data_IF_706839508403
#
_entry.id   IF_706839508403
#
_cell.length_a   1.000
_cell.length_b   1.000
_cell.length_c   1.000
_cell.angle_alpha   90.00
_cell.angle_beta   90.00
_cell.angle_gamma   90.00
#
_symmetry.space_group_name_H-M   'P 1'
#
loop_
_entity.id
_entity.type
_entity.pdbx_description
1 polymer ?
#
# COMPACT_ATOMS: atom_id res chain seq x y z
N UNK A 1 25.72 -7.12 -23.48
CA UNK A 1 24.71 -6.71 -22.57
C UNK A 1 23.43 -6.26 -22.78
N UNK A 2 22.86 -7.07 -24.06
CA UNK A 2 21.84 -5.96 -25.18
C UNK A 2 20.63 -7.06 -25.70
N UNK A 3 19.63 -7.48 -24.56
CA UNK A 3 18.40 -8.45 -24.68
C UNK A 3 17.49 -7.30 -24.08
N UNK A 4 17.84 -6.62 -23.07
CA UNK A 4 16.72 -5.34 -22.58
C UNK A 4 15.54 -5.93 -21.46
N UNK A 5 15.57 -7.74 -21.73
CA UNK A 5 14.87 -8.72 -21.25
C UNK A 5 15.30 -9.06 -19.97
N UNK A 6 16.41 -9.04 -19.37
CA UNK A 6 17.11 -9.15 -18.18
C UNK A 6 16.91 -10.76 -17.66
N UNK A 7 17.35 -11.61 -18.95
CA UNK A 7 17.01 -13.16 -18.18
C UNK A 7 15.30 -12.98 -18.36
N UNK A 8 14.13 -12.60 -17.82
CA UNK A 8 12.77 -12.91 -18.30
C UNK A 8 12.66 -13.33 -19.52
N UNK A 9 11.36 -13.85 -19.27
CA UNK A 9 10.34 -14.76 -20.52
C UNK A 9 10.24 -13.46 -21.11
N UNK A 10 9.47 -13.56 -23.11
CA UNK A 10 9.41 -12.88 -23.34
C UNK A 10 7.92 -12.26 -22.48
N UNK A 11 6.83 -13.12 -22.60
CA UNK A 11 5.29 -12.27 -21.51
C UNK A 11 5.49 -11.74 -20.25
N UNK A 12 6.59 -12.43 -19.41
CA UNK A 12 7.27 -11.55 -18.23
C UNK A 12 7.67 -10.02 -18.80
N UNK A 13 8.66 -10.13 -19.67
CA UNK A 13 9.12 -8.99 -19.88
C UNK A 13 8.03 -7.98 -20.55
N UNK A 14 7.11 -8.71 -21.76
CA UNK A 14 6.12 -7.78 -21.95
C UNK A 14 5.12 -7.00 -20.59
N UNK A 15 4.71 -7.88 -20.16
CA UNK A 15 3.81 -7.46 -19.05
C UNK A 15 4.34 -6.73 -18.15
N UNK A 16 5.77 -6.49 -17.70
CA UNK A 16 5.94 -5.59 -16.83
C UNK A 16 6.90 -4.33 -17.18
N UNK A 17 7.07 -4.56 -18.82
CA UNK A 17 7.84 -3.54 -19.12
C UNK A 17 7.20 -1.86 -18.87
N UNK A 18 5.55 -1.94 -18.79
CA UNK A 18 5.58 -0.68 -18.23
C UNK A 18 6.07 0.02 -17.16
N UNK A 19 5.95 -0.95 -16.24
CA UNK A 19 6.47 -0.70 -14.72
C UNK A 19 7.75 -0.40 -14.54
N UNK A 20 8.80 -1.11 -15.55
CA UNK A 20 9.79 -0.66 -15.66
C UNK A 20 10.48 0.34 -15.90
N UNK A 21 9.39 0.92 -16.89
CA UNK A 21 9.74 2.49 -17.50
C UNK A 21 9.69 3.30 -16.77
N UNK A 22 8.95 3.11 -15.54
CA UNK A 22 8.57 3.92 -14.29
C UNK A 22 9.52 4.02 -13.23
N UNK A 23 10.59 2.46 -12.71
CA UNK A 23 11.22 2.51 -11.60
C UNK A 23 12.32 2.22 -12.33
N UNK A 24 13.00 2.34 -13.52
CA UNK A 24 14.30 2.14 -14.39
C UNK A 24 15.42 3.09 -13.16
N UNK A 25 14.82 4.48 -12.85
CA UNK A 25 15.79 5.38 -12.80
C UNK A 25 16.06 5.14 -11.20
N UNK A 26 14.90 4.01 -10.35
CA UNK A 26 15.37 3.86 -8.81
C UNK A 26 15.69 2.38 -8.75
N UNK A 27 15.79 1.85 -9.38
CA UNK A 27 15.71 0.09 -9.65
C UNK A 27 16.55 -0.53 -10.69
N UNK A 28 17.70 -1.22 -9.88
CA UNK A 28 18.90 -1.57 -11.04
C UNK A 28 18.32 -2.76 -11.78
N UNK A 29 18.85 -2.60 -12.80
CA UNK A 29 18.78 -3.85 -13.68
C UNK A 29 19.14 -5.34 -13.22
N UNK A 30 19.79 -5.55 -11.99
CA UNK A 30 20.44 -6.45 -11.27
C UNK A 30 19.17 -7.24 -10.59
N UNK A 31 18.23 -6.28 -10.07
CA UNK A 31 16.98 -6.70 -8.87
C UNK A 31 15.73 -7.04 -10.01
N UNK A 32 15.97 -6.46 -10.83
CA UNK A 32 14.37 -6.16 -11.73
C UNK A 32 14.14 -7.58 -12.10
N UNK A 33 14.87 -8.64 -12.42
CA UNK A 33 14.55 -9.81 -12.71
C UNK A 33 13.13 -10.43 -11.35
N UNK A 34 13.84 -10.48 -10.40
CA UNK A 34 13.27 -11.02 -8.93
C UNK A 34 11.81 -10.13 -8.87
N UNK A 35 12.16 -8.54 -8.91
CA UNK A 35 11.19 -7.54 -8.75
C UNK A 35 9.75 -8.32 -9.53
N UNK A 36 10.42 -8.26 -10.80
CA UNK A 36 9.22 -8.06 -12.07
C UNK A 36 8.73 -9.12 -12.07
N UNK A 37 8.95 -10.51 -11.77
CA UNK A 37 8.15 -11.84 -11.21
C UNK A 37 7.56 -11.54 -10.02
N UNK A 38 7.62 -11.18 -8.85
CA UNK A 38 7.01 -10.91 -7.93
C UNK A 38 6.23 -9.81 -7.69
N UNK A 39 5.87 -9.02 -8.70
CA UNK A 39 4.99 -8.05 -9.48
C UNK A 39 4.13 -8.59 -10.21
N UNK A 40 4.10 -9.74 -11.23
CA UNK A 40 3.32 -10.47 -11.82
C UNK A 40 2.61 -11.46 -11.27
N UNK A 41 3.33 -12.13 -9.96
CA UNK A 41 2.60 -13.16 -9.18
C UNK A 41 1.38 -12.53 -8.39
N UNK A 42 1.75 -11.20 -7.56
CA UNK A 42 1.28 -10.66 -7.05
C UNK A 42 -0.16 -9.68 -7.60
N UNK A 43 -0.03 -9.52 -8.94
CA UNK A 43 -1.04 -9.07 -9.48
C UNK A 43 -1.76 -10.09 -10.28
N UNK A 44 -1.63 -11.02 -10.04
CA UNK A 44 -2.03 -12.83 -10.32
C UNK A 44 -2.32 -12.98 -9.18
N UNK A 45 -2.33 -12.97 -8.42
CA UNK A 45 -3.00 -13.16 -6.56
C UNK A 45 -3.99 -12.63 -6.65
N UNK A 46 -4.02 -11.19 -6.87
CA UNK A 46 -4.53 -10.46 -6.46
C UNK A 46 -6.19 -10.46 -7.27
N UNK A 47 -6.32 -10.49 -8.57
CA UNK A 47 -7.85 -11.63 -9.33
C UNK A 47 -7.76 -12.59 -8.40
N UNK A 48 -7.00 -12.84 -8.58
CA UNK A 48 -7.95 -14.82 -7.88
C UNK A 48 -8.69 -14.46 -6.69
N UNK A 49 -7.94 -13.35 -5.87
CA UNK A 49 -8.17 -12.98 -4.58
C UNK A 49 -9.62 -12.18 -4.35
N UNK A 50 -10.04 -11.78 -5.52
CA UNK A 50 -10.64 -10.56 -5.27
C UNK A 50 -10.16 -9.13 -3.94
N UNK A 51 -8.99 -9.03 -4.48
CA UNK A 51 -8.26 -7.69 -3.73
C UNK A 51 -7.87 -6.68 -4.44
N UNK A 52 -7.98 -5.65 -3.34
CA UNK A 52 -7.38 -4.37 -4.24
C UNK A 52 -6.07 -4.40 -3.27
N UNK A 53 -5.30 -3.32 -3.72
CA UNK A 53 -4.07 -3.04 -2.92
C UNK A 53 -3.68 -1.51 -3.03
N UNK A 54 -3.77 -1.30 -1.57
CA UNK A 54 -4.02 0.86 -1.36
C UNK A 54 -2.88 0.97 -1.09
N UNK A 55 -1.61 1.65 -1.87
CA UNK A 55 -0.42 2.31 -1.95
C UNK A 55 -0.07 3.39 -1.36
N UNK A 56 0.32 3.72 -0.07
CA UNK A 56 0.79 5.32 -0.07
C UNK A 56 2.00 5.78 -0.93
N UNK A 57 2.11 6.91 -0.93
CA UNK A 57 3.43 7.74 -1.88
C UNK A 57 4.66 7.20 -1.16
N UNK A 58 4.67 6.80 -0.21
CA UNK A 58 5.92 6.70 0.55
C UNK A 58 6.34 5.18 0.60
N UNK A 59 5.55 4.07 -0.13
CA UNK A 59 6.19 3.16 -0.71
C UNK A 59 7.16 2.60 -1.89
N UNK A 60 7.75 1.91 -1.69
CA UNK A 60 8.79 2.00 -3.09
C UNK A 60 8.39 1.70 -4.11
N UNK A 61 9.13 2.82 -5.11
CA UNK A 61 8.93 2.49 -6.63
C UNK A 61 7.93 1.95 -7.18
N UNK A 62 8.41 0.42 -6.96
CA UNK A 62 8.15 -1.25 -7.47
C UNK A 62 6.94 -1.42 -6.73
N UNK A 63 6.48 -1.13 -5.92
CA UNK A 63 5.22 -1.22 -4.84
C UNK A 63 4.16 -0.48 -5.39
N UNK A 64 4.85 1.07 -5.34
CA UNK A 64 3.33 2.54 -5.99
C UNK A 64 3.60 1.55 -7.09
N UNK A 65 4.11 1.45 -8.09
CA UNK A 65 4.12 1.50 -9.41
C UNK A 65 3.33 -0.17 -10.38
N UNK A 66 4.41 -0.74 -9.18
CA UNK A 66 4.04 -2.13 -9.47
C UNK A 66 2.56 -3.20 -9.47
N UNK A 67 2.47 -2.74 -8.25
CA UNK A 67 1.05 -3.58 -7.58
C UNK A 67 -0.12 -3.30 -7.12
N UNK A 68 0.37 -2.06 -6.83
CA UNK A 68 -0.56 -0.30 -6.22
C UNK A 68 -1.78 -0.29 -6.96
N UNK A 69 -2.68 -0.54 -6.93
CA UNK A 69 -4.27 -0.55 -8.04
C UNK A 69 -4.85 0.63 -6.98
N UNK A 70 -4.84 1.20 -5.77
CA UNK A 70 -5.27 3.06 -5.92
C UNK A 70 -4.01 3.20 -5.30
N UNK A 71 -3.42 4.68 -5.92
CA UNK A 71 -1.78 4.86 -4.94
C UNK A 71 -2.43 6.80 -4.66
N UNK A 72 -1.95 6.98 -3.36
CA UNK A 72 -2.05 8.63 -3.13
C UNK A 72 -1.65 8.17 -1.25
N UNK A 73 -2.45 9.61 -1.11
CA UNK A 73 -2.05 10.12 0.65
C UNK A 73 -3.52 9.31 1.33
N UNK A 74 -3.00 9.55 2.51
CA UNK A 74 -4.16 9.08 3.73
C UNK A 74 -5.70 9.23 3.23
N UNK A 75 -5.88 10.06 3.29
CA UNK A 75 -7.12 10.87 2.91
C UNK A 75 -7.77 10.13 1.37
N UNK A 76 -7.27 10.17 0.03
CA UNK A 76 -7.50 9.60 -0.66
C UNK A 76 -7.54 7.78 -0.53
N UNK A 77 -6.42 6.76 0.19
CA UNK A 77 -6.83 5.48 0.20
C UNK A 77 -8.08 5.40 1.43
N UNK A 78 -8.18 6.23 2.50
CA UNK A 78 -8.99 5.82 3.28
C UNK A 78 -10.78 6.47 1.94
N UNK A 79 -10.34 7.02 1.38
CA UNK A 79 -12.00 7.49 0.66
C UNK A 79 -12.30 6.04 -0.52
N UNK A 80 -10.55 5.17 -0.81
CA UNK A 80 -11.17 4.27 -1.68
C UNK A 80 -11.08 2.97 -0.90
N UNK A 81 -10.89 3.28 0.35
CA UNK A 81 -11.21 1.91 0.91
C UNK A 81 -12.76 1.27 1.48
N UNK A 82 -13.21 2.80 2.00
CA UNK A 82 -14.46 2.76 1.68
C UNK A 82 -15.65 2.68 0.70
N UNK A 83 -15.20 2.69 -0.60
CA UNK A 83 -15.52 2.70 -1.83
C UNK A 83 -15.12 1.19 -2.68
N UNK A 84 -14.58 0.51 -2.43
CA UNK A 84 -14.00 -0.40 -2.77
C UNK A 84 -15.10 -1.27 -3.17
N UNK A 85 -15.12 -2.33 -4.00
CA UNK A 85 -15.69 -3.59 -3.90
C UNK A 85 -15.13 -5.01 -4.09
N UNK A 86 -13.91 -4.90 -3.94
CA UNK A 86 -12.99 -5.97 -3.35
C UNK A 86 -13.46 -6.58 -2.07
N UNK A 87 -13.04 -7.61 -1.81
CA UNK A 87 -13.43 -8.27 -0.96
C UNK A 87 -12.00 -8.14 0.31
N UNK A 88 -11.40 -8.05 -0.32
CA UNK A 88 -9.99 -7.57 0.51
C UNK A 88 -8.94 -6.80 0.51
N UNK A 89 -8.48 -6.24 1.34
CA UNK A 89 -7.88 -4.62 1.03
C UNK A 89 -6.71 -5.37 1.58
N UNK A 90 -5.71 -5.01 0.97
CA UNK A 90 -4.00 -5.05 1.54
C UNK A 90 -3.51 -3.30 1.71
N UNK A 91 -3.34 -2.98 2.69
CA UNK A 91 -2.49 -1.82 3.19
C UNK A 91 -1.33 -1.61 2.96
N UNK A 92 -0.55 -0.82 1.65
CA UNK A 92 0.64 -0.91 1.85
C UNK A 92 0.90 0.63 2.27
N UNK A 93 1.07 0.76 3.76
CA UNK A 93 1.14 1.76 4.77
C UNK A 93 1.76 1.41 5.83
N UNK A 94 1.09 2.18 6.53
CA UNK A 94 1.79 1.99 8.04
C UNK A 94 -0.10 1.46 9.19
N UNK A 95 0.26 0.88 9.87
CA UNK A 95 -0.80 0.37 11.38
C UNK A 95 -1.96 1.17 11.48
N UNK A 96 -2.17 2.31 11.52
CA UNK A 96 -3.48 3.08 11.43
C UNK A 96 -4.13 3.43 10.38
N UNK A 97 -3.27 3.37 8.96
CA UNK A 97 -4.20 3.39 8.24
C UNK A 97 -4.85 2.17 7.41
N UNK A 98 -4.16 0.95 7.95
CA UNK A 98 -5.16 -0.48 7.74
C UNK A 98 -6.19 -0.18 8.61
N UNK A 99 -5.88 0.10 9.90
CA UNK A 99 -6.75 0.36 10.76
C UNK A 99 -8.55 1.33 10.21
N UNK A 100 -7.79 2.10 9.74
CA UNK A 100 -8.33 2.99 9.43
C UNK A 100 -9.46 2.67 8.18
N UNK A 101 -8.69 2.16 7.32
CA UNK A 101 -9.34 0.93 6.29
C UNK A 101 -10.23 -0.10 6.70
N UNK A 102 -9.99 -0.79 7.56
CA UNK A 102 -11.12 -1.93 8.86
C UNK A 102 -11.92 -0.88 9.33
N UNK A 103 -11.76 0.20 9.91
CA UNK A 103 -13.20 1.33 10.41
C UNK A 103 -14.07 1.01 9.05
N UNK A 104 -14.15 1.95 8.03
CA UNK A 104 -14.44 1.76 6.93
C UNK A 104 -14.61 0.96 5.96
N UNK A 105 -14.32 -0.34 6.47
CA UNK A 105 -14.79 -1.24 5.59
C UNK A 105 -15.22 -2.57 6.59
N UNK A 106 -16.45 -2.56 7.32
CA UNK A 106 -16.03 -3.54 8.84
C UNK A 106 -16.17 -4.94 8.01
N UNK A 107 -17.26 -4.97 6.62
CA UNK A 107 -17.19 -6.58 6.43
C UNK A 107 -16.23 -6.95 5.36
N UNK A 108 -15.37 -6.23 5.33
CA UNK A 108 -13.96 -6.74 4.29
C UNK A 108 -12.80 -7.65 4.99
N UNK A 109 -11.95 -7.92 4.30
CA UNK A 109 -10.62 -8.51 5.24
C UNK A 109 -9.79 -7.40 4.86
N UNK A 110 -8.81 -6.60 5.82
CA UNK A 110 -7.74 -5.68 5.79
C UNK A 110 -7.14 -6.70 6.13
N UNK A 111 -5.45 -6.44 5.46
CA UNK A 111 -4.21 -7.15 5.69
C UNK A 111 -3.40 -6.20 5.21
N UNK A 112 -2.12 -5.90 6.57
CA UNK A 112 -1.52 -5.17 6.45
C UNK A 112 0.42 -6.18 5.77
N UNK A 113 1.28 -6.06 5.53
CA UNK A 113 1.91 -6.73 4.73
C UNK A 113 3.02 -7.10 6.17
N UNK A 114 3.49 -5.81 7.11
CA UNK A 114 4.20 -5.99 8.04
C UNK A 114 3.27 -5.36 9.19
N UNK A 115 3.17 -5.99 10.47
CA UNK A 115 2.59 -5.49 11.94
C UNK A 115 3.64 -4.73 12.14
N UNK A 116 4.67 -4.26 11.85
CA UNK A 116 5.70 -3.26 12.56
C UNK A 116 5.71 -2.16 11.95
N UNK A 117 5.05 -2.36 10.93
CA UNK A 117 4.74 -0.63 10.03
C UNK A 117 4.05 -0.10 11.08
N UNK A 118 4.72 1.03 11.80
CA UNK A 118 3.70 1.75 12.38
C UNK A 118 4.28 3.13 12.44
N UNK A 119 3.58 4.12 12.96
CA UNK A 119 4.28 5.67 12.97
C UNK A 119 4.37 6.30 14.18
N UNK A 120 5.47 6.84 14.70
CA UNK A 120 6.15 7.12 15.96
C UNK A 120 4.84 8.26 16.35
N UNK A 121 4.56 9.23 15.49
CA UNK A 121 3.89 10.52 15.79
C UNK A 121 2.30 9.70 15.86
N UNK A 122 1.97 9.12 15.74
CA UNK A 122 0.49 8.49 15.72
C UNK A 122 0.36 7.76 17.15
N UNK A 123 1.94 7.03 17.37
CA UNK A 123 2.00 6.73 18.65
C UNK A 123 2.59 7.50 19.74
N UNK A 124 2.60 8.89 19.44
CA UNK A 124 3.09 9.80 20.63
C UNK A 124 2.11 10.31 21.14
N UNK A 125 0.81 10.07 21.38
CA UNK A 125 -0.31 10.23 22.10
C UNK A 125 -1.02 9.22 22.02
N UNK A 126 -1.80 9.03 23.44
CA UNK A 126 -2.23 7.85 23.97
C UNK A 126 -3.91 8.49 23.92
N UNK A 127 -5.06 7.79 24.43
CA UNK A 127 -6.67 7.73 24.68
C UNK A 127 -6.71 8.14 25.72
N UNK A 128 -5.34 7.98 27.06
CA UNK A 128 -5.92 8.76 28.33
C UNK A 128 -5.06 10.27 27.63
N UNK A 129 -4.43 10.72 27.54
CA UNK A 129 -3.67 11.88 26.91
C UNK A 129 -4.80 12.70 26.23
N UNK A 130 -5.57 12.44 25.36
CA UNK A 130 -6.70 13.06 24.66
C UNK A 130 -7.62 13.37 25.81
N UNK A 131 -7.88 12.68 26.97
CA UNK A 131 -8.84 12.77 28.11
C UNK A 131 -8.69 13.83 29.27
N UNK A 132 -7.14 13.72 29.50
CA UNK A 132 -6.50 14.68 30.05
C UNK A 132 -6.70 16.18 29.41
N UNK A 133 -5.91 16.29 27.95
CA UNK A 133 -6.36 17.50 27.36
C UNK A 133 -7.77 17.96 27.45
N UNK A 134 -8.99 17.43 27.30
CA UNK A 134 -10.26 17.49 27.28
C UNK A 134 -10.89 17.97 28.48
N UNK A 135 -10.19 17.35 29.87
CA UNK A 135 -10.62 18.14 31.04
C UNK A 135 -9.79 19.49 31.33
N UNK A 136 -9.07 19.35 30.38
CA UNK A 136 -8.07 20.63 30.81
C UNK A 136 -8.80 21.74 29.70
N UNK A 137 -9.57 21.67 28.95
CA UNK A 137 -9.64 22.38 28.11
C UNK A 137 -11.59 22.20 27.46
N UNK A 138 -12.45 22.40 28.39
CA UNK A 138 -13.47 22.03 28.79
C UNK A 138 -14.39 22.59 27.57
N UNK A 139 -15.05 21.76 26.44
CA UNK A 139 -16.08 22.69 25.27
C UNK A 139 -15.73 22.78 24.23
N UNK A 140 -13.98 22.54 23.94
CA UNK A 140 -13.77 22.25 22.50
C UNK A 140 -13.17 20.89 22.36
N UNK A 141 -13.44 20.84 21.13
CA UNK A 141 -13.51 19.79 19.83
C UNK A 141 -12.25 19.48 19.59
N UNK A 142 -12.27 18.09 19.59
CA UNK A 142 -11.18 17.07 19.25
C UNK A 142 -10.73 17.25 18.00
N UNK A 143 -9.73 16.86 17.17
CA UNK A 143 -9.96 16.77 16.25
C UNK A 143 -8.21 16.49 15.59
#
# INVERSE_FOLDING_TARGET
MADGAFGLSEALARETAPVWAKVKDHVTPMEWPAQAALIHEINALKKTRDAVILAHNYMTPEIFHGVGDYVGDSLGLAKEAARSNAKVIVQAGVHFMAETSKILSPDKTVLIPDLRAGCSLAASITGADVRLIKQRYPGLPVV
#
